data_IF_655314333395
#
_entry.id   IF_655314333395
#
_cell.length_a   1.000
_cell.length_b   1.000
_cell.length_c   1.000
_cell.angle_alpha   90.00
_cell.angle_beta   90.00
_cell.angle_gamma   90.00
#
_symmetry.space_group_name_H-M   'P 1'
#
loop_
_entity.id
_entity.type
_entity.pdbx_description
1 polymer ?
#
# COMPACT_ATOMS: atom_id res chain seq x y z
N UNK A 1 15.01 18.77 33.02
CA UNK A 1 13.79 17.35 32.71
C UNK A 1 13.38 17.72 31.66
N UNK A 2 14.00 16.65 30.85
CA UNK A 2 13.86 16.00 29.68
C UNK A 2 12.69 14.90 29.68
N UNK A 3 11.47 15.06 29.46
CA UNK A 3 10.39 13.69 29.16
C UNK A 3 10.83 13.01 28.06
N UNK A 4 11.61 12.03 27.77
CA UNK A 4 11.38 11.40 26.86
C UNK A 4 9.73 10.71 26.35
N UNK A 5 9.26 11.29 25.35
CA UNK A 5 7.87 10.80 24.64
C UNK A 5 8.14 9.22 24.11
N UNK A 6 7.57 8.57 25.27
CA UNK A 6 6.99 7.14 24.49
C UNK A 6 6.36 7.48 22.78
N UNK A 7 6.85 7.19 21.73
CA UNK A 7 6.33 7.17 20.71
C UNK A 7 5.94 5.49 20.32
N UNK A 8 4.89 5.07 20.91
CA UNK A 8 4.48 3.58 19.84
C UNK A 8 4.42 3.71 18.39
N UNK A 9 5.09 2.57 17.68
CA UNK A 9 5.30 2.19 17.04
C UNK A 9 4.29 1.44 16.20
N UNK A 10 3.25 1.87 15.32
CA UNK A 10 2.35 1.00 14.86
C UNK A 10 2.70 0.42 13.28
N UNK A 11 2.96 -0.82 13.00
CA UNK A 11 3.13 -1.36 11.36
C UNK A 11 2.17 -1.76 10.96
N UNK A 12 1.58 -1.08 9.32
CA UNK A 12 0.51 -2.06 8.92
C UNK A 12 1.59 -2.11 7.34
N UNK A 13 0.49 -3.38 7.19
CA UNK A 13 0.71 -4.02 6.10
C UNK A 13 -0.57 -4.27 5.20
N UNK A 14 -0.78 -3.50 3.89
CA UNK A 14 -2.15 -3.69 3.33
C UNK A 14 -2.19 -5.01 2.42
N UNK A 15 -1.51 -6.02 2.58
CA UNK A 15 -1.81 -7.10 1.63
C UNK A 15 -2.04 -8.55 2.56
N UNK A 16 -4.06 -8.05 2.91
CA UNK A 16 -5.15 -9.50 3.77
C UNK A 16 -6.04 -9.54 2.84
N UNK A 17 -5.98 -10.82 2.19
CA UNK A 17 -6.95 -10.90 1.06
C UNK A 17 -8.16 -11.50 2.06
N UNK A 18 -9.20 -10.57 1.48
CA UNK A 18 -11.16 -10.60 1.81
C UNK A 18 -11.65 -11.74 0.31
N UNK A 19 -11.46 -13.31 0.99
CA UNK A 19 -12.34 -13.78 -0.40
C UNK A 19 -13.11 -14.11 0.11
N UNK A 20 -14.66 -13.85 -0.05
CA UNK A 20 -16.00 -14.74 0.10
C UNK A 20 -16.12 -15.45 -1.09
N UNK A 21 -15.93 -16.64 -0.52
CA UNK A 21 -16.25 -18.04 -1.50
C UNK A 21 -17.60 -18.59 -1.81
N UNK A 22 -18.29 -18.28 -2.50
CA UNK A 22 -19.64 -18.48 -3.21
C UNK A 22 -19.59 -19.66 -4.05
N UNK A 23 -20.27 -20.75 -3.60
CA UNK A 23 -20.00 -22.21 -3.57
C UNK A 23 -21.22 -22.48 -4.51
N UNK A 24 -20.58 -22.03 -5.90
CA UNK A 24 -21.22 -22.98 -7.23
C UNK A 24 -21.12 -24.54 -7.23
N UNK A 25 -21.98 -25.45 -7.00
CA UNK A 25 -22.32 -26.45 -6.66
C UNK A 25 -21.88 -26.96 -8.88
N UNK A 26 -20.69 -27.41 -9.23
CA UNK A 26 -20.85 -28.22 -10.41
C UNK A 26 -20.55 -29.94 -10.57
N UNK A 27 -20.87 -30.21 -11.67
CA UNK A 27 -21.21 -31.82 -11.75
C UNK A 27 -20.09 -31.96 -12.34
N UNK A 28 -19.24 -33.43 -11.86
CA UNK A 28 -18.18 -34.40 -12.33
C UNK A 28 -17.92 -34.42 -13.69
N UNK A 29 -18.75 -34.31 -14.73
CA UNK A 29 -19.41 -34.51 -15.92
C UNK A 29 -18.31 -33.73 -17.09
N UNK A 30 -18.52 -32.85 -16.76
CA UNK A 30 -17.83 -31.48 -17.59
C UNK A 30 -16.25 -31.23 -17.34
N UNK A 31 -15.62 -31.72 -16.37
CA UNK A 31 -14.06 -31.37 -16.13
C UNK A 31 -13.22 -31.88 -17.14
N UNK A 32 -13.33 -33.05 -17.38
CA UNK A 32 -12.07 -33.41 -17.90
C UNK A 32 -12.06 -33.46 -19.66
N UNK A 33 -13.51 -32.89 -20.21
CA UNK A 33 -13.26 -32.34 -21.80
C UNK A 33 -12.52 -31.28 -21.90
N UNK A 34 -13.02 -30.49 -20.86
CA UNK A 34 -12.21 -29.24 -21.02
C UNK A 34 -10.61 -28.76 -20.81
N UNK A 35 -10.04 -29.73 -19.87
CA UNK A 35 -8.90 -29.73 -19.38
C UNK A 35 -7.92 -30.61 -20.54
N UNK A 36 -7.91 -31.58 -21.72
CA UNK A 36 -6.82 -31.94 -22.10
C UNK A 36 -7.74 -30.84 -23.38
N UNK A 37 -8.15 -29.91 -24.04
CA UNK A 37 -8.10 -29.15 -25.39
C UNK A 37 -6.91 -28.14 -25.18
N UNK A 38 -6.44 -27.71 -24.18
CA UNK A 38 -6.14 -26.26 -23.65
C UNK A 38 -4.15 -26.46 -23.41
N UNK A 39 -3.82 -27.87 -23.65
CA UNK A 39 -2.29 -27.98 -23.32
C UNK A 39 -1.75 -28.01 -24.71
N UNK A 40 -1.88 -27.42 -25.97
CA UNK A 40 -1.00 -26.97 -27.10
C UNK A 40 -0.40 -25.66 -27.35
N UNK A 41 0.66 -25.85 -26.97
CA UNK A 41 1.84 -24.35 -27.58
C UNK A 41 0.85 -23.01 -26.42
N UNK A 42 1.94 -23.19 -25.44
CA UNK A 42 2.22 -21.79 -24.88
C UNK A 42 3.93 -22.57 -24.22
N UNK A 43 4.52 -21.45 -24.98
CA UNK A 43 6.30 -21.46 -24.49
C UNK A 43 6.07 -20.52 -23.40
N UNK A 44 5.83 -21.33 -22.08
CA UNK A 44 5.71 -20.82 -21.05
C UNK A 44 7.24 -19.97 -21.10
N UNK A 45 7.81 -19.31 -21.50
CA UNK A 45 8.53 -17.98 -21.13
C UNK A 45 7.73 -16.97 -20.38
N UNK A 46 7.83 -17.50 -19.09
CA UNK A 46 6.78 -16.40 -17.85
C UNK A 46 7.87 -15.55 -17.89
N UNK A 47 7.65 -14.50 -18.45
CA UNK A 47 8.48 -12.77 -18.16
C UNK A 47 8.29 -12.77 -16.84
N UNK A 48 9.52 -13.17 -16.41
CA UNK A 48 10.10 -12.41 -15.15
C UNK A 48 9.32 -11.34 -14.85
N UNK A 49 8.79 -10.47 -14.88
CA UNK A 49 8.20 -9.21 -14.07
C UNK A 49 8.23 -8.81 -13.08
N UNK A 50 8.90 -7.69 -13.14
CA UNK A 50 9.43 -7.58 -11.90
C UNK A 50 8.78 -6.07 -11.27
N UNK A 51 8.70 -5.64 -9.56
CA UNK A 51 7.85 -5.10 -9.49
C UNK A 51 7.61 -3.69 -10.17
N UNK A 52 8.96 -2.98 -10.95
CA UNK A 52 9.02 -2.07 -11.67
C UNK A 52 8.00 -2.29 -12.78
N UNK A 53 8.15 -2.88 -12.91
CA UNK A 53 7.35 -3.50 -14.70
C UNK A 53 5.67 -3.30 -14.29
N UNK A 54 5.38 -4.22 -13.00
CA UNK A 54 3.78 -4.00 -12.54
C UNK A 54 3.35 -2.95 -12.29
N UNK A 55 4.57 -1.87 -11.63
CA UNK A 55 4.39 -0.60 -11.18
C UNK A 55 3.89 -0.03 -12.81
N UNK A 56 4.65 0.40 -14.09
CA UNK A 56 4.90 0.78 -15.49
C UNK A 56 3.28 0.01 -15.64
N UNK A 57 2.66 -0.94 -15.43
CA UNK A 57 1.51 -1.55 -16.45
C UNK A 57 0.77 -0.68 -15.29
N UNK A 58 0.36 -0.54 -13.87
CA UNK A 58 -0.68 0.38 -12.87
C UNK A 58 -0.33 1.72 -13.29
N UNK A 59 0.69 2.68 -14.02
CA UNK A 59 1.08 3.58 -14.26
C UNK A 59 0.36 4.22 -15.45
N UNK A 60 0.48 3.46 -16.17
CA UNK A 60 -0.01 3.49 -17.94
C UNK A 60 -1.57 2.77 -17.85
N UNK A 61 -2.47 2.80 -16.78
CA UNK A 61 -3.99 2.77 -16.51
C UNK A 61 -3.36 0.72 -16.54
N UNK A 62 -2.80 0.20 -16.03
CA UNK A 62 -2.76 -1.43 -15.92
C UNK A 62 -4.41 -1.68 -15.31
N UNK A 63 -4.13 -3.02 -14.62
CA UNK A 63 -5.81 -3.84 -14.04
C UNK A 63 -5.80 -2.62 -12.85
N UNK A 64 -7.18 -2.58 -12.54
CA UNK A 64 -7.80 -2.17 -11.36
C UNK A 64 -7.75 -2.78 -10.48
N UNK A 65 -7.15 -4.11 -10.36
CA UNK A 65 -7.38 -4.94 -8.92
C UNK A 65 -5.91 -4.67 -8.32
N UNK A 66 -5.11 -4.04 -8.58
CA UNK A 66 -3.80 -3.13 -8.02
C UNK A 66 -4.03 -2.06 -7.19
N UNK A 67 -5.27 -1.32 -7.31
CA UNK A 67 -5.67 -0.12 -6.80
C UNK A 67 -6.64 -0.55 -6.09
N UNK A 68 -7.03 -0.58 -4.62
CA UNK A 68 -8.22 -0.19 -3.78
C UNK A 68 -8.13 0.69 -3.39
N UNK A 69 -9.30 1.10 -4.19
CA UNK A 69 -9.79 2.48 -4.47
C UNK A 69 -11.28 2.48 -3.87
N UNK A 70 -12.01 1.74 -3.34
CA UNK A 70 -13.09 1.63 -2.40
C UNK A 70 -13.24 2.75 -1.00
N UNK A 71 -13.56 3.29 -0.93
CA UNK A 71 -13.79 4.16 0.13
C UNK A 71 -14.29 3.23 1.33
N UNK A 72 -15.35 2.77 1.19
CA UNK A 72 -15.44 1.83 2.48
C UNK A 72 -14.57 0.96 2.72
N UNK A 73 -13.95 0.19 1.75
CA UNK A 73 -12.67 -0.63 2.03
C UNK A 73 -11.48 -0.21 3.27
N UNK A 74 -11.28 1.50 2.87
CA UNK A 74 -10.61 2.06 3.33
C UNK A 74 -10.91 2.57 4.95
N UNK A 75 -11.80 2.74 4.83
CA UNK A 75 -13.18 3.03 6.49
C UNK A 75 -13.29 1.75 7.38
N UNK A 76 -13.16 0.73 7.02
CA UNK A 76 -13.31 -0.68 7.64
C UNK A 76 -12.09 -0.83 8.11
N UNK A 77 -10.52 -0.45 7.50
CA UNK A 77 -8.98 -0.94 7.79
C UNK A 77 -8.93 0.46 8.84
N UNK A 78 -9.56 1.96 8.41
CA UNK A 78 -9.23 2.57 9.86
C UNK A 78 -9.86 2.07 11.05
N UNK A 79 -10.87 1.79 10.73
CA UNK A 79 -12.20 1.23 11.88
C UNK A 79 -11.51 -0.15 12.99
N UNK A 80 -10.74 -0.90 12.39
CA UNK A 80 -9.99 -2.25 12.38
C UNK A 80 -8.85 -1.44 13.38
N UNK A 81 -7.99 -0.46 12.52
CA UNK A 81 -6.59 0.37 13.27
C UNK A 81 -7.08 0.97 14.37
N UNK A 82 -7.73 1.85 14.59
CA UNK A 82 -8.29 2.22 15.85
C UNK A 82 -8.71 1.41 17.02
N UNK A 83 -9.40 0.29 16.60
CA UNK A 83 -9.56 -0.39 17.50
C UNK A 83 -8.37 -1.37 18.40
N UNK A 84 -7.35 -0.85 17.56
CA UNK A 84 -6.07 -1.59 18.64
C UNK A 84 -5.09 -0.67 18.70
N UNK A 85 -5.20 0.97 18.19
CA UNK A 85 -4.85 2.12 18.78
C UNK A 85 -5.04 2.90 19.87
N UNK A 86 -6.55 2.87 19.77
CA UNK A 86 -7.05 2.98 21.59
C UNK A 86 -7.10 4.22 21.79
N UNK A 87 -6.31 5.37 20.65
CA UNK A 87 -6.00 6.68 20.99
C UNK A 87 -7.01 7.90 21.00
N UNK A 88 -7.20 8.71 21.97
CA UNK A 88 -7.07 10.11 22.01
C UNK A 88 -6.66 11.37 21.01
N UNK A 89 -5.82 11.01 21.02
CA UNK A 89 -4.70 12.10 20.71
C UNK A 89 -3.92 11.17 19.37
N UNK A 90 -4.15 11.12 18.15
CA UNK A 90 -3.62 10.66 16.98
C UNK A 90 -2.37 11.31 16.85
N UNK A 91 -1.80 12.81 17.05
CA UNK A 91 -1.25 13.07 17.03
C UNK A 91 0.40 12.60 17.42
N UNK A 92 -0.15 12.11 18.96
CA UNK A 92 0.88 11.82 19.58
C UNK A 92 1.68 10.21 19.15
N UNK A 93 1.01 9.79 17.74
CA UNK A 93 1.42 8.14 17.23
C UNK A 93 1.77 8.46 15.75
N UNK A 94 3.05 7.79 15.61
CA UNK A 94 3.81 7.52 14.39
C UNK A 94 3.28 6.12 13.91
N UNK A 95 2.44 6.01 12.74
CA UNK A 95 2.25 4.86 11.95
C UNK A 95 3.49 4.38 11.11
N UNK A 96 3.71 3.44 10.74
CA UNK A 96 4.67 3.22 9.39
C UNK A 96 3.66 2.15 8.76
N UNK A 97 4.19 2.45 7.51
CA UNK A 97 3.23 1.62 6.32
C UNK A 97 4.43 1.45 4.99
N UNK A 98 4.92 -0.03 5.46
CA UNK A 98 6.18 -0.53 4.74
C UNK A 98 5.33 -0.97 3.39
N UNK A 99 5.72 -1.16 2.29
CA UNK A 99 5.37 -0.95 0.75
C UNK A 99 4.41 -0.68 0.64
N UNK A 100 4.08 0.65 0.93
CA UNK A 100 1.99 1.72 0.88
C UNK A 100 2.13 1.44 -0.74
N UNK A 101 3.21 1.52 -1.64
CA UNK A 101 2.70 2.22 -2.28
C UNK A 101 2.05 3.39 -3.08
N UNK A 102 0.77 3.28 -3.44
CA UNK A 102 0.15 4.77 -3.30
C UNK A 102 -1.23 4.65 -3.07
N UNK A 103 -0.78 3.74 -1.97
CA UNK A 103 -2.34 3.76 -1.44
C UNK A 103 -2.74 4.95 -0.52
N UNK A 104 -4.14 5.17 -0.75
CA UNK A 104 -5.05 6.78 0.02
C UNK A 104 -4.80 6.07 1.29
N UNK A 105 -4.63 5.12 1.68
CA UNK A 105 -4.97 4.90 3.26
C UNK A 105 -3.64 5.85 3.86
N UNK A 106 -2.55 5.49 3.51
CA UNK A 106 -1.33 6.23 4.30
C UNK A 106 -2.06 7.57 4.52
N UNK A 107 -3.00 8.32 3.40
CA UNK A 107 -3.28 9.50 3.54
C UNK A 107 -4.37 10.09 3.85
N UNK A 108 -5.13 8.78 3.84
CA UNK A 108 -6.26 9.08 5.67
C UNK A 108 -5.52 8.85 6.24
N UNK A 109 -4.80 8.15 7.03
CA UNK A 109 -4.13 7.87 8.47
C UNK A 109 -3.86 9.72 8.93
N UNK A 110 -3.03 10.15 7.91
CA UNK A 110 -2.02 11.41 8.21
C UNK A 110 -3.39 12.16 7.96
N UNK A 111 -4.66 12.33 7.58
CA UNK A 111 -5.98 13.24 7.66
C UNK A 111 -6.32 13.29 9.03
N UNK A 112 -6.60 11.98 10.00
CA UNK A 112 -7.40 11.86 11.01
C UNK A 112 -6.19 12.25 12.12
N UNK A 113 -4.24 12.74 11.78
CA UNK A 113 -3.92 13.50 12.83
C UNK A 113 -2.59 12.91 13.01
N UNK A 114 -2.91 11.70 12.86
CA UNK A 114 -1.67 10.47 13.05
C UNK A 114 -0.11 11.53 11.66
N UNK A 115 0.67 10.64 12.50
CA UNK A 115 2.10 11.16 11.84
C UNK A 115 2.31 9.58 11.27
N UNK A 116 2.78 10.02 9.68
CA UNK A 116 2.66 8.83 8.77
C UNK A 116 4.60 8.44 8.46
N UNK A 117 4.57 7.42 8.13
CA UNK A 117 6.06 7.33 7.60
C UNK A 117 5.91 6.03 6.99
N UNK A 118 6.08 6.46 5.61
CA UNK A 118 6.08 5.19 4.17
C UNK A 118 7.74 4.93 3.73
N UNK A 119 7.20 3.58 3.32
CA UNK A 119 8.29 3.47 2.60
C UNK A 119 8.05 2.54 1.26
N UNK A 120 8.75 2.93 -0.03
CA UNK A 120 8.51 1.72 -0.77
C UNK A 120 9.65 1.74 -1.94
N UNK A 121 10.25 0.86 -2.34
CA UNK A 121 10.99 0.45 -3.14
C UNK A 121 10.95 1.67 -4.77
N UNK A 122 9.79 1.70 -4.99
CA UNK A 122 9.33 1.75 -6.62
C UNK A 122 9.31 3.41 -6.36
N UNK A 123 10.21 4.57 -6.70
CA UNK A 123 9.96 5.89 -6.98
C UNK A 123 8.62 6.35 -7.19
N UNK A 124 8.08 6.08 -8.61
CA UNK A 124 6.53 6.71 -8.98
C UNK A 124 5.87 6.34 -7.95
N UNK A 125 5.42 5.14 -7.17
CA UNK A 125 4.87 5.17 -6.38
C UNK A 125 4.90 6.44 -5.23
N UNK A 126 5.81 6.60 -4.78
CA UNK A 126 6.30 7.73 -4.19
C UNK A 126 5.68 8.78 -4.64
N UNK A 127 6.37 8.99 -5.64
CA UNK A 127 5.92 10.47 -6.75
C UNK A 127 4.18 10.36 -7.17
N UNK A 128 3.61 9.37 -6.74
CA UNK A 128 1.89 9.37 -6.68
C UNK A 128 1.46 9.76 -5.53
N UNK A 129 1.80 9.08 -4.37
CA UNK A 129 1.41 9.13 -3.56
C UNK A 129 1.16 10.52 -2.53
N UNK A 130 2.65 11.39 -3.21
CA UNK A 130 2.76 12.82 -2.45
C UNK A 130 1.10 13.68 -3.28
N UNK A 131 0.98 13.25 -4.30
CA UNK A 131 -0.17 14.14 -4.28
C UNK A 131 -1.50 14.06 -3.88
N UNK A 132 -1.69 13.10 -3.17
CA UNK A 132 -2.90 13.14 -1.98
C UNK A 132 -2.11 14.10 -0.93
N UNK A 133 -1.08 14.60 -0.88
CA UNK A 133 -1.25 14.99 0.59
C UNK A 133 -1.03 16.76 0.37
N UNK A 134 -1.98 17.38 0.68
CA UNK A 134 -2.33 18.98 0.40
C UNK A 134 -0.58 19.88 1.13
N UNK A 135 0.21 20.34 0.42
CA UNK A 135 1.22 21.11 1.19
C UNK A 135 2.55 21.25 0.27
N UNK A 136 3.74 21.51 0.64
CA UNK A 136 5.12 21.56 0.01
C UNK A 136 5.95 19.75 0.75
N UNK A 137 6.45 19.99 -0.17
CA UNK A 137 7.60 18.65 0.32
C UNK A 137 9.08 19.61 -0.07
N UNK A 138 9.89 18.42 0.90
CA UNK A 138 11.57 18.83 1.00
C UNK A 138 12.34 17.53 0.56
N UNK A 139 13.06 17.46 -0.35
CA UNK A 139 13.75 16.37 -0.60
C UNK A 139 14.86 15.90 0.02
N UNK A 140 15.61 15.38 0.58
CA UNK A 140 16.69 14.77 0.75
C UNK A 140 17.23 13.57 0.28
N UNK A 141 18.55 13.65 0.29
CA UNK A 141 18.71 11.82 -0.20
C UNK A 141 20.52 11.82 0.41
N UNK A 142 20.70 10.93 1.35
CA UNK A 142 21.41 10.52 1.41
C UNK A 142 22.85 9.54 1.21
N UNK A 143 23.62 9.04 1.86
CA UNK A 143 24.98 8.34 1.52
C UNK A 143 24.89 7.21 0.89
N UNK A 144 23.94 6.51 1.29
CA UNK A 144 23.46 5.22 0.54
C UNK A 144 22.62 5.44 -0.64
N UNK A 145 22.17 6.61 -0.86
CA UNK A 145 21.43 6.84 -2.23
C UNK A 145 19.81 6.55 -1.70
N UNK A 146 19.26 6.10 -0.88
CA UNK A 146 18.21 6.63 -0.33
C UNK A 146 17.61 7.98 -0.29
N UNK A 147 15.85 7.85 -0.67
CA UNK A 147 15.55 9.56 -1.07
C UNK A 147 14.45 9.69 0.48
N UNK A 148 14.61 10.39 0.45
CA UNK A 148 13.63 10.85 2.02
C UNK A 148 12.94 12.09 1.37
N UNK A 149 11.53 11.88 1.48
CA UNK A 149 10.27 13.41 1.81
C UNK A 149 10.13 13.84 2.78
N UNK A 150 10.10 15.10 3.07
CA UNK A 150 9.95 15.47 4.14
C UNK A 150 8.38 16.39 3.89
N UNK A 151 7.42 16.07 4.64
CA UNK A 151 6.16 17.22 4.62
C UNK A 151 6.17 18.19 5.14
N UNK A 152 5.72 19.49 4.99
CA UNK A 152 5.71 20.50 5.38
C UNK A 152 4.92 21.03 6.88
N UNK A 153 4.25 19.77 6.90
CA UNK A 153 3.30 19.50 8.36
C UNK A 153 4.11 19.04 9.41
N UNK A 154 5.71 18.56 9.04
CA UNK A 154 6.27 17.64 10.14
C UNK A 154 5.44 16.14 10.28
N UNK A 155 4.92 15.79 9.54
CA UNK A 155 3.79 14.74 10.00
C UNK A 155 3.51 13.56 9.14
N UNK A 156 4.06 13.62 7.79
CA UNK A 156 4.71 12.80 6.72
C UNK A 156 6.18 12.63 6.44
N UNK A 157 6.53 11.39 6.43
CA UNK A 157 7.87 10.98 5.75
C UNK A 157 7.55 9.88 4.65
N UNK A 158 8.28 9.92 3.43
CA UNK A 158 8.26 9.05 2.26
C UNK A 158 9.38 8.72 1.98
N UNK A 159 9.79 7.38 1.96
CA UNK A 159 10.94 6.75 1.87
C UNK A 159 10.63 5.94 0.27
N UNK A 160 12.11 6.06 -0.85
CA UNK A 160 12.61 4.95 -1.43
C UNK A 160 13.59 4.75 -1.37
N UNK A 161 14.15 3.53 -1.65
CA UNK A 161 14.99 3.08 -1.28
C UNK A 161 15.16 0.96 -1.29
#
# INVERSE_FOLDING_TARGET
>A
MHKAALSSLVIFTPFGTYQAFSVARFTKSNYYSLMQQQQRNVSLTSPKMGWSDTWNDILSGGNPRWKVTCSESHQQALSHFEKFVKTDKPESFSVFCPLAGDDPFVHLLWKQGYSVTSIDLVPQAVESMKKYFDGSWEKKVQEDGTVVWSHDSGRATLYVG
#
